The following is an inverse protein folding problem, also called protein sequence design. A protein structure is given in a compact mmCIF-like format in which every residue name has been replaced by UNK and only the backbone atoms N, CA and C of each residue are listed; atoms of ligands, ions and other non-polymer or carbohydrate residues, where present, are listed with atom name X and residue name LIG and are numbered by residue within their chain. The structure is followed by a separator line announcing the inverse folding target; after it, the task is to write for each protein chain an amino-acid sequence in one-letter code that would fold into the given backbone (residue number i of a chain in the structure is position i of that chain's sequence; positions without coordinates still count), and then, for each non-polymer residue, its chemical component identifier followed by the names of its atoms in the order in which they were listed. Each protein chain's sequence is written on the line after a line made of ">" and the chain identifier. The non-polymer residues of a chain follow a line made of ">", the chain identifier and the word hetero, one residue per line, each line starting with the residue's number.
data_IF_016648325052
#
_entry.id   IF_016648325052
#
_cell.length_a   1.000
_cell.length_b   1.000
_cell.length_c   1.000
_cell.angle_alpha   90.00
_cell.angle_beta   90.00
_cell.angle_gamma   90.00
#
_symmetry.space_group_name_H-M   'P 1'
#
loop_
_entity.id
_entity.type
_entity.pdbx_description
1 polymer ?
#
# COMPACT_ATOMS: atom_id res chain seq x y z
N UNK A 1 2.86 17.75 -7.26
CA UNK A 1 1.92 17.90 -5.98
C UNK A 1 2.58 18.59 -4.65
N UNK A 2 2.04 19.34 -4.52
CA UNK A 2 2.37 19.93 -3.26
C UNK A 2 1.12 20.39 -1.93
N UNK A 3 1.92 19.52 -0.81
CA UNK A 3 0.61 19.66 0.47
C UNK A 3 0.76 20.90 1.27
N UNK A 4 -0.22 21.34 1.61
CA UNK A 4 0.30 22.45 2.66
C UNK A 4 -1.00 22.14 3.95
N UNK A 5 -0.38 22.10 4.99
CA UNK A 5 -0.70 21.83 6.26
C UNK A 5 -1.30 23.41 6.81
N UNK A 6 -2.18 23.65 7.39
CA UNK A 6 -3.27 25.00 7.96
C UNK A 6 -3.64 24.45 9.37
N UNK A 7 -3.76 25.86 10.21
CA UNK A 7 -3.88 26.08 11.31
C UNK A 7 -5.32 25.51 11.96
N UNK A 8 -5.75 25.70 11.53
CA UNK A 8 -7.61 25.37 11.20
C UNK A 8 -8.25 25.37 9.88
N UNK A 9 -9.32 24.33 9.54
CA UNK A 9 -10.24 24.25 8.82
C UNK A 9 -10.82 25.13 8.14
N UNK A 10 -11.16 26.17 8.90
CA UNK A 10 -11.64 27.29 7.91
C UNK A 10 -10.56 28.14 7.17
N UNK A 11 -9.47 28.10 7.66
CA UNK A 11 -8.65 28.67 6.48
C UNK A 11 -8.24 28.14 5.27
N UNK A 12 -8.56 26.47 5.57
CA UNK A 12 -8.37 25.24 4.43
C UNK A 12 -9.95 25.94 3.55
N UNK A 13 -10.80 25.86 4.14
CA UNK A 13 -11.88 26.39 3.29
C UNK A 13 -11.73 27.52 2.66
N UNK A 14 -11.26 28.46 3.23
CA UNK A 14 -11.32 30.07 2.52
C UNK A 14 -10.08 29.78 1.53
N UNK A 15 -9.12 29.21 1.58
CA UNK A 15 -8.03 28.90 0.43
C UNK A 15 -8.98 28.19 -0.72
N UNK A 16 -9.88 26.97 -0.36
CA UNK A 16 -10.21 26.42 -1.66
C UNK A 16 -11.13 26.86 -2.35
N UNK A 17 -11.37 28.18 -1.72
CA UNK A 17 -12.76 28.72 -2.23
C UNK A 17 -12.08 29.88 -3.45
N UNK A 18 -11.01 30.01 -3.41
CA UNK A 18 -10.15 31.10 -4.14
C UNK A 18 -9.17 29.95 -5.54
N UNK A 19 -9.16 28.58 -4.76
CA UNK A 19 -8.60 27.94 -5.90
C UNK A 19 -9.37 27.57 -7.34
N UNK A 20 -8.86 26.95 -8.18
CA UNK A 20 -9.50 26.39 -9.40
C UNK A 20 -10.22 25.23 -8.68
N UNK A 21 -11.63 25.09 -9.51
CA UNK A 21 -12.73 24.11 -9.35
C UNK A 21 -12.44 22.74 -9.49
N UNK A 22 -11.45 21.97 -8.75
CA UNK A 22 -10.90 20.55 -9.35
C UNK A 22 -11.29 19.59 -8.90
N UNK A 23 -12.40 20.00 -7.48
CA UNK A 23 -12.54 18.50 -6.93
C UNK A 23 -11.43 18.32 -6.21
N UNK A 24 -11.35 16.59 -6.61
CA UNK A 24 -10.29 16.01 -6.13
C UNK A 24 -9.76 14.91 -7.19
N UNK A 25 -10.29 15.90 -8.53
CA UNK A 25 -9.66 15.08 -9.74
C UNK A 25 -10.37 14.71 -10.41
N UNK A 26 -10.45 14.28 -12.09
CA UNK A 26 -11.52 13.43 -13.21
C UNK A 26 -11.10 12.13 -13.11
N UNK A 27 -10.04 11.60 -12.32
CA UNK A 27 -9.46 9.98 -12.29
C UNK A 27 -10.95 9.17 -11.82
N UNK A 28 -11.79 9.86 -10.69
CA UNK A 28 -13.10 8.92 -10.28
C UNK A 28 -14.04 9.05 -10.28
N UNK A 29 -14.64 9.64 -11.47
CA UNK A 29 -15.84 9.89 -11.73
C UNK A 29 -16.42 10.84 -10.61
N UNK A 30 -15.79 11.90 -9.73
CA UNK A 30 -16.18 12.53 -8.92
C UNK A 30 -16.64 14.17 -9.54
N UNK A 31 -17.32 14.51 -8.90
CA UNK A 31 -17.81 16.15 -9.69
C UNK A 31 -16.67 16.91 -9.41
N UNK A 32 -16.30 17.08 -10.04
CA UNK A 32 -15.36 18.55 -10.00
C UNK A 32 -15.66 19.97 -9.24
N UNK A 33 -15.63 19.92 -8.18
CA UNK A 33 -16.71 21.16 -7.33
C UNK A 33 -15.93 21.76 -6.69
N UNK A 34 -15.90 22.44 -5.42
CA UNK A 34 -15.12 23.03 -4.44
C UNK A 34 -15.60 22.44 -3.55
N UNK A 35 -16.92 21.85 -3.43
CA UNK A 35 -17.32 21.00 -2.48
C UNK A 35 -16.82 19.95 -2.36
N UNK A 36 -16.72 19.58 -3.37
CA UNK A 36 -15.88 17.96 -3.07
C UNK A 36 -14.45 18.01 -2.54
N UNK A 37 -13.93 19.33 -2.93
CA UNK A 37 -12.25 19.06 -2.50
C UNK A 37 -12.62 19.05 -0.64
N UNK A 38 -13.96 20.05 -0.50
CA UNK A 38 -13.92 19.89 1.05
C UNK A 38 -14.42 18.26 1.78
N UNK A 39 -14.88 17.64 0.97
CA UNK A 39 -15.75 16.25 1.66
C UNK A 39 -15.33 15.64 2.14
N UNK A 40 -15.52 15.00 3.62
CA UNK A 40 -15.14 14.06 3.93
C UNK A 40 -15.32 12.82 3.33
N UNK A 41 -13.92 11.54 3.44
CA UNK A 41 -13.92 10.50 2.88
C UNK A 41 -14.96 9.68 2.67
N UNK A 42 -16.09 9.81 3.85
CA UNK A 42 -17.83 9.02 4.01
C UNK A 42 -18.39 9.87 2.94
N UNK A 43 -18.40 11.12 2.65
CA UNK A 43 -19.05 11.69 1.27
C UNK A 43 -18.39 11.46 0.19
N UNK A 44 -17.10 11.39 -0.15
CA UNK A 44 -16.17 11.03 -1.18
C UNK A 44 -17.01 9.52 -2.00
N UNK A 45 -16.85 8.53 -1.22
CA UNK A 45 -17.13 7.13 -1.27
C UNK A 45 -18.41 6.93 -1.20
N UNK A 46 -19.74 7.31 -0.78
CA UNK A 46 -21.06 7.57 -1.44
C UNK A 46 -21.50 8.14 -2.55
N UNK A 47 -20.20 9.30 -2.96
CA UNK A 47 -21.16 9.97 -3.99
C UNK A 47 -20.18 9.26 -5.42
N UNK A 48 -19.26 8.82 -5.51
CA UNK A 48 -18.74 8.18 -6.31
C UNK A 48 -19.08 6.82 -7.15
N UNK A 49 -19.00 6.30 -8.40
CA UNK A 49 -19.15 4.96 -8.94
C UNK A 49 -18.28 4.45 -8.61
N UNK A 50 -17.02 4.38 -7.91
CA UNK A 50 -16.24 3.77 -7.93
C UNK A 50 -15.79 2.19 -7.84
N UNK A 51 -17.13 1.87 -6.98
CA UNK A 51 -16.99 0.77 -6.29
C UNK A 51 -17.80 -0.46 -7.26
N UNK A 52 -19.20 0.58 -8.15
CA UNK A 52 -19.81 -0.13 -9.00
C UNK A 52 -18.91 -0.69 -10.71
N UNK A 53 -17.80 0.68 -10.84
CA UNK A 53 -17.06 0.14 -12.04
C UNK A 53 -16.24 -1.45 -11.35
N UNK A 54 -15.33 -1.21 -9.89
CA UNK A 54 -14.73 -2.23 -9.60
C UNK A 54 -15.43 -3.47 -9.89
N UNK A 55 -16.79 -3.68 -9.10
CA UNK A 55 -17.67 -4.54 -8.96
C UNK A 55 -18.04 -5.17 -10.62
N UNK A 56 -18.04 -4.16 -11.74
CA UNK A 56 -18.16 -4.75 -13.12
C UNK A 56 -16.91 -4.68 -13.65
N UNK A 57 -15.61 -4.98 -12.97
CA UNK A 57 -14.28 -5.26 -13.90
C UNK A 57 -14.24 -3.93 -14.80
N UNK A 58 -14.51 -2.93 -14.50
CA UNK A 58 -13.96 -1.65 -15.43
C UNK A 58 -12.91 -0.99 -14.75
N UNK A 59 -12.25 -1.54 -13.88
CA UNK A 59 -11.41 -0.93 -12.81
C UNK A 59 -10.20 -1.93 -12.30
N UNK A 60 -9.22 -2.23 -12.05
CA UNK A 60 -8.82 -3.08 -11.39
C UNK A 60 -8.26 -3.50 -9.89
N UNK A 61 -8.37 -3.92 -9.43
CA UNK A 61 -7.96 -4.12 -7.94
C UNK A 61 -7.44 -3.02 -6.79
N UNK A 62 -6.08 -2.53 -8.10
CA UNK A 62 -4.82 -2.15 -7.68
C UNK A 62 -5.52 -0.77 -8.08
N UNK A 63 -6.70 0.07 -8.86
CA UNK A 63 -6.75 1.46 -9.17
C UNK A 63 -7.78 1.36 -8.25
N UNK A 64 -8.42 0.66 -7.86
CA UNK A 64 -9.51 0.92 -6.39
C UNK A 64 -9.48 0.51 -5.01
N UNK A 65 -8.18 -0.40 -4.69
CA UNK A 65 -7.51 0.05 -3.63
C UNK A 65 -6.96 1.89 -3.79
N UNK A 66 -6.42 2.48 -4.64
CA UNK A 66 -5.26 3.76 -4.79
C UNK A 66 -6.33 4.67 -4.96
N UNK A 67 -7.70 4.31 -5.51
CA UNK A 67 -8.92 5.27 -5.36
C UNK A 67 -9.55 5.32 -3.51
N UNK A 68 -9.24 4.09 -2.58
CA UNK A 68 -9.62 4.12 -1.35
C UNK A 68 -8.77 5.05 -0.91
N UNK A 69 -7.49 4.84 -0.97
CA UNK A 69 -6.43 5.41 -0.40
C UNK A 69 -6.85 6.59 -0.56
N UNK A 70 -6.69 7.38 -1.78
CA UNK A 70 -6.88 8.69 -1.73
C UNK A 70 -7.95 9.73 -1.42
N UNK A 71 -9.85 8.54 -1.23
CA UNK A 71 -10.59 9.40 -0.47
C UNK A 71 -9.92 9.25 1.10
N UNK A 72 -9.20 8.38 1.69
CA UNK A 72 -9.21 8.13 2.87
C UNK A 72 -7.91 8.96 3.32
N UNK A 73 -7.16 9.94 2.46
CA UNK A 73 -6.38 11.10 2.96
C UNK A 73 -5.11 11.07 2.18
N UNK A 74 -4.86 9.81 1.90
CA UNK A 74 -3.57 8.84 1.76
C UNK A 74 -3.04 9.58 -0.01
N UNK A 75 -1.58 9.93 0.84
CA UNK A 75 -0.82 10.80 -0.24
C UNK A 75 0.65 10.09 -0.46
N UNK A 76 1.57 10.65 -1.47
CA UNK A 76 2.79 10.66 -1.61
C UNK A 76 3.52 11.80 -1.30
N UNK A 77 3.10 12.68 -0.50
CA UNK A 77 3.63 13.66 -0.16
C UNK A 77 3.91 13.72 0.98
N UNK A 78 3.39 12.82 1.81
CA UNK A 78 3.43 12.75 3.67
C UNK A 78 3.73 10.80 3.95
N UNK A 79 4.67 11.05 4.52
CA UNK A 79 5.08 9.49 4.84
C UNK A 79 4.26 8.82 5.97
N UNK A 80 3.64 9.85 7.29
CA UNK A 80 2.95 9.33 7.55
C UNK A 80 1.18 8.97 7.52
N UNK A 81 1.02 8.84 6.48
CA UNK A 81 0.10 9.41 5.55
C UNK A 81 0.01 8.42 4.20
N UNK A 82 1.24 7.64 3.64
CA UNK A 82 1.73 7.02 2.63
C UNK A 82 0.59 6.24 2.03
N UNK A 83 0.18 5.77 1.21
CA UNK A 83 -1.06 4.57 0.48
C UNK A 83 -0.46 3.61 1.11
N UNK A 84 -1.64 3.01 1.99
CA UNK A 84 -1.44 1.30 2.26
C UNK A 84 -2.04 0.43 1.32
N UNK A 85 -1.12 -0.69 0.95
CA UNK A 85 -1.58 -2.31 0.15
C UNK A 85 -1.47 -3.35 1.18
N UNK A 86 -3.13 -4.17 0.92
CA UNK A 86 -2.80 -5.57 2.13
C UNK A 86 -1.55 -6.27 1.14
N UNK A 87 -0.87 -7.23 2.38
CA UNK A 87 -0.18 -8.18 1.82
C UNK A 87 -1.34 -9.66 1.13
N UNK A 88 -0.79 -9.96 -0.18
CA UNK A 88 -1.38 -10.80 -0.94
C UNK A 88 -1.36 -12.11 -0.74
N UNK A 89 0.17 -12.56 -1.06
CA UNK A 89 0.92 -13.96 -0.75
C UNK A 89 0.92 -13.89 0.59
N UNK A 90 0.98 -15.52 1.37
CA UNK A 90 1.38 -15.86 2.20
C UNK A 90 2.75 -16.68 2.09
N UNK A 91 3.10 -16.88 1.11
CA UNK A 91 3.91 -18.06 0.88
C UNK A 91 5.29 -17.56 -0.38
N UNK A 92 6.50 -17.34 0.67
CA UNK A 92 7.96 -16.95 0.38
C UNK A 92 9.06 -17.73 0.19
N UNK A 93 8.09 -19.00 0.56
CA UNK A 93 9.46 -20.32 1.17
C UNK A 93 9.26 -20.67 -0.01
N UNK A 94 8.46 -21.56 -1.15
CA UNK A 94 8.47 -22.70 -1.91
C UNK A 94 9.15 -22.04 -2.66
N UNK A 95 9.75 -22.90 -3.74
CA UNK A 95 10.40 -22.62 -4.93
C UNK A 95 9.74 -22.34 -6.21
N UNK A 96 8.57 -22.74 -6.35
CA UNK A 96 7.19 -22.53 -7.17
C UNK A 96 5.80 -21.62 -6.53
N UNK A 97 5.26 -20.98 -6.50
CA UNK A 97 4.18 -20.32 -6.66
C UNK A 97 3.50 -20.80 -7.48
N UNK A 98 2.37 -21.08 -6.97
CA UNK A 98 0.69 -21.93 -7.48
C UNK A 98 -0.09 -21.21 -7.11
N UNK A 99 -0.67 -19.83 -8.12
CA UNK A 99 -1.56 -19.00 -7.99
C UNK A 99 -3.12 -19.21 -7.94
N UNK A 100 -3.26 -20.57 -8.19
CA UNK A 100 -4.36 -21.56 -8.15
C UNK A 100 -4.45 -22.13 -6.91
N UNK A 101 -3.66 -22.12 -5.93
CA UNK A 101 -3.52 -22.71 -4.70
C UNK A 101 -4.61 -21.63 -3.87
N UNK A 102 -5.34 -22.09 -3.02
CA UNK A 102 -5.94 -20.82 -2.26
C UNK A 102 -4.97 -20.75 -0.83
N UNK A 103 -3.93 -21.82 -0.65
CA UNK A 103 -2.90 -21.57 0.48
C UNK A 103 -1.81 -20.62 -0.12
N UNK A 104 -1.55 -20.17 -1.34
CA UNK A 104 -0.97 -19.20 -1.34
C UNK A 104 -1.17 -17.27 -1.18
N UNK A 105 -2.71 -17.55 -0.75
CA UNK A 105 -2.99 -16.24 -0.43
C UNK A 105 -2.81 -16.08 1.07
N UNK A 106 -2.98 -14.89 1.33
CA UNK A 106 -3.36 -14.28 2.57
C UNK A 106 -5.07 -14.03 3.33
N UNK A 107 -5.32 -14.84 4.17
CA UNK A 107 -6.50 -14.49 4.71
C UNK A 107 -6.87 -12.89 4.62
N UNK A 108 -7.62 -12.19 3.80
CA UNK A 108 -7.95 -11.14 3.30
C UNK A 108 -8.55 -10.53 4.58
N UNK A 109 -9.88 -11.53 4.92
CA UNK A 109 -10.80 -11.17 5.78
C UNK A 109 -10.34 -10.95 7.30
N UNK A 110 -8.83 -10.87 7.50
CA UNK A 110 -8.49 -10.59 8.37
C UNK A 110 -8.06 -9.59 8.74
N UNK A 111 -8.33 -8.13 9.60
CA UNK A 111 -7.87 -6.77 9.39
C UNK A 111 -6.69 -6.84 8.98
N UNK A 112 -6.36 -5.63 8.25
CA UNK A 112 -5.12 -5.28 7.74
C UNK A 112 -4.46 -5.10 9.69
N UNK A 113 -2.82 -5.75 9.37
CA UNK A 113 -2.63 -5.44 11.06
C UNK A 113 -2.42 -4.09 11.78
N UNK A 114 -2.39 -3.01 10.90
CA UNK A 114 -2.60 -1.82 10.68
C UNK A 114 -3.16 -1.08 11.83
N UNK A 115 -5.02 -1.75 12.01
CA UNK A 115 -6.10 -1.23 12.66
C UNK A 115 -5.51 -1.85 14.03
N UNK A 116 -4.84 -2.60 14.54
CA UNK A 116 -4.83 -3.12 15.50
C UNK A 116 -3.28 -1.98 15.90
N UNK A 117 -2.54 -1.39 15.39
CA UNK A 117 -1.37 -0.34 15.47
C UNK A 117 -1.76 0.41 15.75
N UNK A 118 -2.86 1.04 15.11
CA UNK A 118 -3.29 2.63 15.55
C UNK A 118 -3.95 2.57 16.63
N UNK A 119 -3.87 1.68 17.66
CA UNK A 119 -4.62 1.61 19.21
C UNK A 119 -3.53 1.88 20.22
N UNK A 120 -2.27 1.02 19.72
CA UNK A 120 -1.07 0.83 20.44
C UNK A 120 0.18 1.35 20.51
N UNK A 121 0.93 2.56 19.51
CA UNK A 121 1.95 2.96 20.15
C UNK A 121 2.09 4.75 20.15
N UNK A 122 2.69 4.62 21.48
CA UNK A 122 2.92 6.01 22.02
C UNK A 122 4.68 6.22 21.65
N UNK A 123 4.84 6.89 20.09
CA UNK A 123 5.96 7.75 19.71
C UNK A 123 7.17 7.10 20.31
N UNK A 124 7.80 5.79 19.69
CA UNK A 124 8.81 5.26 19.63
C UNK A 124 9.66 4.90 18.54
N UNK A 125 10.29 5.51 17.88
CA UNK A 125 11.30 4.98 16.31
C UNK A 125 12.53 4.01 17.14
N UNK A 126 13.08 2.90 16.23
CA UNK A 126 13.84 1.98 16.99
C UNK A 126 14.85 1.13 15.75
N UNK A 127 15.43 0.67 16.39
CA UNK A 127 17.02 0.09 15.80
C UNK A 127 17.36 -0.42 14.28
N UNK A 128 18.74 -0.71 14.28
CA UNK A 128 19.08 -1.29 12.95
C UNK A 128 18.59 -2.38 12.03
N UNK A 129 18.04 -3.13 13.00
CA UNK A 129 17.44 -4.39 12.51
C UNK A 129 16.37 -4.18 12.00
N UNK A 130 15.83 -3.32 11.71
CA UNK A 130 14.63 -2.46 10.68
C UNK A 130 14.98 -2.91 9.54
N UNK A 131 16.08 -2.52 9.10
CA UNK A 131 16.39 -2.51 7.16
C UNK A 131 16.01 -3.47 6.88
N UNK A 132 14.77 -2.77 6.20
CA UNK A 132 13.89 -3.73 4.81
C UNK A 132 15.02 -4.68 3.79
N UNK A 133 15.31 -5.33 4.10
CA UNK A 133 16.68 -6.39 3.45
C UNK A 133 16.28 -7.70 2.74
N UNK A 134 14.76 -8.03 3.82
CA UNK A 134 14.16 -9.89 3.06
C UNK A 134 12.93 -9.65 3.22
N UNK A 135 12.16 -10.24 2.03
CA UNK A 135 10.74 -10.03 1.68
C UNK A 135 10.06 -11.48 2.33
N UNK A 136 10.88 -12.39 2.60
CA UNK A 136 10.87 -13.65 3.50
C UNK A 136 10.64 -13.59 5.16
N UNK A 137 11.60 -12.88 5.20
CA UNK A 137 11.84 -12.42 6.43
C UNK A 137 11.12 -11.03 7.32
N UNK A 138 10.98 -10.51 6.20
CA UNK A 138 9.49 -9.29 6.73
C UNK A 138 8.44 -9.91 6.77
N UNK A 139 7.71 -10.77 5.88
CA UNK A 139 6.35 -11.63 6.29
C UNK A 139 7.05 -12.38 7.66
N UNK A 140 7.51 -13.24 7.83
CA UNK A 140 7.92 -13.75 9.07
C UNK A 140 7.42 -13.07 10.32
N UNK A 141 7.90 -11.58 10.20
CA UNK A 141 8.39 -11.01 11.31
C UNK A 141 6.89 -10.16 11.70
N UNK A 142 6.07 -10.22 10.59
CA UNK A 142 4.92 -9.66 10.53
C UNK A 142 3.61 -10.78 11.06
N UNK A 143 3.98 -12.22 10.66
CA UNK A 143 3.32 -12.85 11.73
C UNK A 143 3.61 -13.64 13.15
N UNK A 144 4.84 -13.11 13.44
CA UNK A 144 5.63 -13.45 14.63
C UNK A 144 5.08 -12.55 15.82
N UNK A 145 5.42 -11.14 15.67
CA UNK A 145 5.60 -9.88 16.66
C UNK A 145 4.24 -9.39 16.75
N UNK A 146 3.79 -8.96 17.56
CA UNK A 146 2.60 -8.82 18.00
C UNK A 146 3.02 -6.75 17.57
N UNK A 147 4.13 -6.08 17.83
CA UNK A 147 4.47 -4.99 17.23
C UNK A 147 4.76 -4.88 15.69
N UNK A 148 4.70 -6.08 15.12
CA UNK A 148 5.30 -5.35 13.44
C UNK A 148 4.17 -6.39 12.63
N UNK A 149 3.38 -5.30 12.38
CA UNK A 149 2.09 -5.45 11.98
C UNK A 149 2.17 -4.42 10.58
N UNK A 150 3.24 -4.44 9.89
CA UNK A 150 3.43 -3.77 9.15
C UNK A 150 2.54 -4.44 7.43
N UNK A 151 1.62 -3.41 6.61
CA UNK A 151 1.37 -3.89 5.60
C UNK A 151 1.60 -3.49 3.93
N UNK A 152 1.52 -3.71 3.11
CA UNK A 152 2.33 -3.40 1.85
C UNK A 152 2.03 -1.86 1.70
N UNK A 153 3.06 -1.53 0.01
CA UNK A 153 2.86 -0.36 -0.17
C UNK A 153 2.64 -0.29 -1.53
N UNK A 154 1.57 0.37 -2.54
CA UNK A 154 1.76 0.53 -3.80
C UNK A 154 3.06 -0.21 -4.89
N UNK A 155 4.04 0.55 -4.49
CA UNK A 155 5.61 0.18 -5.15
C UNK A 155 5.84 -1.76 -5.30
N UNK A 156 5.08 -2.46 -4.02
CA UNK A 156 5.12 -3.74 -4.85
C UNK A 156 4.18 -4.46 -5.32
N UNK A 157 3.83 -3.94 -6.15
CA UNK A 157 2.90 -3.84 -7.33
C UNK A 157 3.42 -3.30 -8.58
N UNK A 158 4.15 -2.26 -8.75
CA UNK A 158 4.56 -1.79 -9.37
C UNK A 158 5.60 -1.15 -9.96
N UNK A 159 6.90 -1.31 -8.87
CA UNK A 159 8.20 -0.47 -8.77
C UNK A 159 9.37 -1.65 -8.39
N UNK A 160 9.79 -2.28 -9.43
CA UNK A 160 11.04 -3.16 -9.20
C UNK A 160 12.58 -2.37 -8.35
N UNK A 161 12.33 -1.00 -8.99
CA UNK A 161 13.47 -0.76 -9.04
C UNK A 161 13.84 -0.69 -7.20
N UNK A 162 12.48 -0.33 -6.57
CA UNK A 162 12.71 -0.49 -5.08
C UNK A 162 13.52 -1.61 -4.20
N UNK A 163 13.49 -2.77 -4.97
CA UNK A 163 14.18 -4.41 -4.37
C UNK A 163 15.56 -4.50 -4.88
N UNK A 164 15.95 -3.31 -5.75
CA UNK A 164 17.50 -3.33 -6.14
C UNK A 164 18.31 -1.80 -5.43
N UNK A 165 19.53 -2.35 -4.86
CA UNK A 165 20.39 -1.05 -4.91
C UNK A 165 21.41 -0.76 -6.07
N UNK A 166 20.19 -0.12 -6.90
CA UNK A 166 20.90 0.66 -7.95
C UNK A 166 21.87 1.31 -7.69
N UNK A 167 21.91 2.36 -6.94
CA UNK A 167 22.76 3.13 -6.55
C UNK A 167 24.35 3.14 -5.99
N UNK A 168 24.49 1.29 -5.97
CA UNK A 168 25.33 0.90 -5.00
C UNK A 168 25.55 1.38 -4.12
N UNK A 169 24.74 2.06 -2.60
CA UNK A 169 24.70 2.23 -1.64
C UNK A 169 25.86 1.19 -0.55
N UNK A 170 26.81 1.58 -0.50
CA UNK A 170 27.38 0.88 1.28
C UNK A 170 26.86 0.43 2.04
N UNK A 171 25.80 -0.40 1.77
CA UNK A 171 24.62 -0.63 2.97
C UNK A 171 25.84 -1.60 4.23
N UNK A 172 24.90 -1.55 5.22
CA UNK A 172 25.81 -2.27 6.31
C UNK A 172 25.31 -3.93 6.71
N UNK A 173 26.13 -4.29 7.52
CA UNK A 173 25.86 -5.57 7.54
C UNK A 173 24.88 -5.93 8.98
N UNK A 174 23.78 -6.90 8.72
CA UNK A 174 23.22 -7.30 9.63
C UNK A 174 23.89 -7.79 11.09
N UNK A 175 23.13 -8.10 12.52
CA UNK A 175 23.84 -8.64 13.48
C UNK A 175 24.24 -10.02 12.83
N UNK A 176 23.23 -11.11 12.47
CA UNK A 176 24.02 -12.23 11.94
C UNK A 176 25.19 -12.51 10.87
N UNK A 177 25.38 -10.84 10.29
CA UNK A 177 26.64 -10.74 9.51
C UNK A 177 25.98 -11.08 8.30
N UNK A 178 24.89 -11.10 8.02
CA UNK A 178 24.54 -10.57 6.01
C UNK A 178 24.61 -9.21 5.84
N UNK A 179 25.42 -9.63 4.24
CA UNK A 179 25.25 -8.02 3.65
C UNK A 179 24.33 -7.93 3.06
N UNK A 180 23.85 -6.57 3.60
CA UNK A 180 22.58 -5.99 3.49
C UNK A 180 23.25 -5.55 1.65
N UNK A 181 22.18 -5.37 0.84
CA UNK A 181 22.32 -5.09 -0.50
C UNK A 181 21.29 -4.66 -1.38
N UNK A 182 21.15 -5.41 -2.55
CA UNK A 182 19.86 -6.05 -3.36
C UNK A 182 18.86 -6.63 -2.15
N UNK A 183 17.45 -6.55 -1.96
CA UNK A 183 16.56 -7.20 -1.21
C UNK A 183 16.45 -8.73 -1.81
N UNK A 184 16.26 -9.16 -0.41
CA UNK A 184 16.23 -10.56 -0.87
C UNK A 184 15.21 -11.12 -1.15
N UNK A 185 14.67 -11.79 -2.29
CA UNK A 185 13.72 -12.39 -3.04
C UNK A 185 13.19 -13.88 -2.33
N UNK A 186 11.94 -13.98 -2.48
CA UNK A 186 11.51 -15.54 -2.33
C UNK A 186 12.44 -15.80 -3.53
N UNK A 187 12.17 -17.39 -3.29
CA UNK A 187 12.79 -18.44 -4.31
C UNK A 187 12.15 -18.79 -5.64
N UNK A 188 10.56 -18.17 -5.59
CA UNK A 188 9.77 -18.28 -6.66
C UNK A 188 9.94 -16.75 -7.47
N UNK A 189 10.96 -16.00 -7.09
CA UNK A 189 11.21 -14.92 -7.74
C UNK A 189 12.78 -14.73 -9.00
N UNK A 190 13.14 -15.05 -9.77
CA UNK A 190 14.47 -14.76 -10.06
C UNK A 190 14.93 -13.16 -9.77
N UNK A 191 13.74 -12.12 -10.46
CA UNK A 191 14.59 -11.08 -10.56
C UNK A 191 13.67 -10.51 -9.61
N UNK A 192 13.62 -8.78 -9.66
CA UNK A 192 12.43 -7.93 -8.93
C UNK A 192 11.93 -7.49 -9.74
N UNK A 193 11.61 -7.87 -11.37
CA UNK A 193 10.71 -7.26 -12.37
C UNK A 193 9.59 -9.21 -12.06
N UNK A 194 10.30 -9.57 -11.64
CA UNK A 194 9.42 -11.00 -11.89
C UNK A 194 8.73 -11.07 -10.35
N UNK A 195 9.03 -10.99 -9.48
CA UNK A 195 8.65 -10.07 -8.44
C UNK A 195 7.11 -9.31 -8.41
N UNK A 196 7.04 -8.05 -8.83
CA UNK A 196 6.50 -6.93 -9.17
C UNK A 196 4.95 -8.15 -10.01
N UNK A 197 5.87 -8.45 -10.93
CA UNK A 197 4.95 -9.32 -11.96
C UNK A 197 3.71 -10.42 -11.32
N UNK A 198 4.37 -10.91 -10.85
CA UNK A 198 4.06 -11.84 -9.96
C UNK A 198 3.10 -11.76 -8.55
N UNK A 199 3.48 -10.71 -7.85
CA UNK A 199 2.50 -10.32 -6.68
C UNK A 199 1.09 -9.18 -7.85
N UNK A 200 1.49 -8.59 -8.92
CA UNK A 200 0.66 -8.07 -9.43
C UNK A 200 -0.57 -8.52 -10.40
N UNK A 201 -0.45 -9.91 -10.36
CA UNK A 201 -0.69 -11.01 -10.94
C UNK A 201 -1.54 -11.82 -9.97
N UNK A 202 -0.98 -11.97 -8.54
CA UNK A 202 -1.92 -12.21 -7.42
C UNK A 202 -2.96 -11.05 -6.63
N UNK A 203 -2.57 -9.67 -7.07
CA UNK A 203 -3.21 -8.93 -6.68
C UNK A 203 -4.60 -9.23 -7.71
N UNK A 204 -4.51 -9.35 -9.21
CA UNK A 204 -5.54 -9.04 -9.83
C UNK A 204 -6.35 -10.42 -10.21
N UNK A 205 -5.91 -11.24 -9.06
CA UNK A 205 -6.95 -12.76 -9.38
C UNK A 205 -8.02 -12.90 -9.06
N UNK A 206 -8.71 -13.64 -9.36
CA UNK A 206 -10.04 -13.74 -8.54
C UNK A 206 -10.33 -14.06 -6.99
N UNK A 207 -9.10 -14.54 -7.00
CA UNK A 207 -8.90 -15.04 -5.38
C UNK A 207 -8.83 -13.82 -4.67
N UNK A 208 -8.39 -12.58 -4.57
CA UNK A 208 -8.43 -11.67 -4.36
C UNK A 208 -9.50 -10.81 -4.34
N UNK A 209 -10.18 -10.88 -6.06
CA UNK A 209 -11.52 -9.62 -6.56
C UNK A 209 -12.58 -10.22 -5.38
N UNK A 210 -12.42 -12.05 -4.98
CA UNK A 210 -13.87 -12.06 -4.24
C UNK A 210 -13.39 -12.07 -3.06
N UNK A 211 -12.74 -11.74 -2.39
CA UNK A 211 -12.31 -11.18 -0.83
C UNK A 211 -11.94 -9.79 -0.38
N UNK A 212 -11.92 -9.10 -1.05
CA UNK A 212 -11.38 -7.74 -1.41
C UNK A 212 -12.43 -6.59 -0.74
N UNK A 213 -14.03 -7.09 -0.52
CA UNK A 213 -15.34 -6.27 0.00
C UNK A 213 -15.31 -6.20 0.86
#
# INVERSE_FOLDING_TARGET
>A
SVMFAFIDRSIVKKVVNFLPRVGVGGRYGLPQQRRTSLASAKQLFRSANMTQRWQRREISNFEYLMYLNTIAGRTYQDLNQYPVFPWIIADYESEKLDLNSPSTYRDLSKEPFTTFYLNLQEGKFDHANRLFHSIPLSWQNCQRDSSDVKELIPEFFSLPEMLTNCNHYKLERTEDGIKVDDVILPKWAQTPEDFIRINRTALESEFVSSHLH
#
